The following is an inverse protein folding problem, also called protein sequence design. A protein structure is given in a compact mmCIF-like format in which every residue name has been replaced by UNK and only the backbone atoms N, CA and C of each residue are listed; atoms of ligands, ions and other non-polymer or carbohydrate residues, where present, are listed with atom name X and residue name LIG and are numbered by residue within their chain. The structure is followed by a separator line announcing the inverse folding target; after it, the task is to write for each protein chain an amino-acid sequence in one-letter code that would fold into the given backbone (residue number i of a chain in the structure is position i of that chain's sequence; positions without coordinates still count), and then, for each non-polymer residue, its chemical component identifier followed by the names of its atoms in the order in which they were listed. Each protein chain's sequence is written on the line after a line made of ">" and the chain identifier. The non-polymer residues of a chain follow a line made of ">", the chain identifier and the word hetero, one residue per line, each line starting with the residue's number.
data_IF_037962922852
#
_entry.id   IF_037962922852
#
_cell.length_a   1.000
_cell.length_b   1.000
_cell.length_c   1.000
_cell.angle_alpha   90.00
_cell.angle_beta   90.00
_cell.angle_gamma   90.00
#
_symmetry.space_group_name_H-M   'P 1'
#
loop_
_entity.id
_entity.type
_entity.pdbx_description
1 polymer ?
#
# COMPACT_ATOMS: atom_id res chain seq x y z
N UNK A 1 -7.01 -45.49 39.52
CA UNK A 1 -6.71 -45.71 38.59
C UNK A 1 -5.21 -44.77 39.01
N UNK A 2 -4.16 -45.72 38.21
CA UNK A 2 -2.70 -45.24 38.68
C UNK A 2 -2.36 -44.42 37.21
N UNK A 3 -2.11 -42.90 37.36
CA UNK A 3 -1.56 -42.02 36.56
C UNK A 3 -0.18 -42.77 36.06
N UNK A 4 0.05 -42.79 35.13
CA UNK A 4 1.39 -43.07 34.65
C UNK A 4 1.87 -41.96 34.01
N UNK A 5 3.09 -42.17 34.83
CA UNK A 5 4.14 -41.10 33.55
C UNK A 5 4.43 -41.69 32.52
N UNK A 6 3.69 -41.12 31.36
CA UNK A 6 4.62 -41.62 29.95
C UNK A 6 5.34 -40.56 29.11
N UNK A 7 6.61 -40.64 29.30
CA UNK A 7 7.44 -39.72 28.51
C UNK A 7 7.33 -40.19 26.87
N UNK A 8 7.23 -38.94 26.42
CA UNK A 8 7.07 -38.80 24.63
C UNK A 8 8.31 -38.77 24.39
N UNK A 9 9.37 -39.73 23.42
CA UNK A 9 10.60 -38.97 22.72
C UNK A 9 10.77 -38.93 21.67
N UNK A 10 11.15 -37.84 20.91
CA UNK A 10 11.36 -37.54 19.18
C UNK A 10 12.71 -38.03 19.41
N UNK A 11 13.06 -38.81 17.67
CA UNK A 11 14.53 -38.68 17.54
C UNK A 11 14.86 -37.64 17.06
N UNK A 12 16.30 -37.29 17.46
CA UNK A 12 16.62 -36.16 17.29
C UNK A 12 17.19 -35.88 15.91
N UNK A 13 17.66 -36.93 15.26
CA UNK A 13 17.95 -36.73 13.77
C UNK A 13 16.49 -36.08 13.34
N UNK A 14 15.09 -36.48 13.12
CA UNK A 14 14.33 -36.12 12.92
C UNK A 14 13.86 -34.88 13.46
N UNK A 15 13.75 -34.51 14.33
CA UNK A 15 13.76 -33.02 14.95
C UNK A 15 15.16 -32.20 14.34
N UNK A 16 16.14 -32.37 14.08
CA UNK A 16 17.50 -31.08 13.56
C UNK A 16 16.51 -31.12 12.04
N UNK A 17 15.87 -32.04 10.90
CA UNK A 17 15.72 -31.95 9.70
C UNK A 17 14.29 -31.42 10.07
N UNK A 18 13.63 -31.04 10.82
CA UNK A 18 12.14 -30.46 11.30
C UNK A 18 12.31 -28.81 11.54
N UNK A 19 13.61 -28.37 12.56
CA UNK A 19 13.87 -27.21 13.11
C UNK A 19 14.19 -26.29 11.75
N UNK A 20 14.78 -26.93 10.48
CA UNK A 20 14.90 -25.97 9.59
C UNK A 20 13.76 -25.59 8.19
N UNK A 21 12.17 -26.15 8.67
CA UNK A 21 10.85 -25.87 8.61
C UNK A 21 10.39 -25.34 9.57
N UNK A 22 10.30 -25.57 10.69
CA UNK A 22 9.58 -24.89 11.47
C UNK A 22 10.32 -24.00 12.65
N UNK A 23 9.77 -22.57 12.44
CA UNK A 23 10.18 -21.94 13.82
C UNK A 23 9.63 -21.99 14.97
N UNK A 24 10.54 -21.91 16.32
CA UNK A 24 10.20 -21.65 17.49
C UNK A 24 11.02 -22.83 18.27
N UNK A 25 10.83 -22.82 19.59
CA UNK A 25 11.62 -23.75 20.34
C UNK A 25 10.63 -25.34 19.89
N UNK A 26 11.44 -26.09 20.91
CA UNK A 26 11.03 -27.40 20.52
C UNK A 26 9.48 -28.00 21.21
N UNK A 27 9.78 -27.29 22.96
CA UNK A 27 8.48 -27.53 23.34
C UNK A 27 7.07 -26.68 22.82
N UNK A 28 7.40 -25.57 22.58
CA UNK A 28 6.24 -25.03 21.91
C UNK A 28 6.00 -25.69 20.34
N UNK A 29 6.58 -26.14 19.58
CA UNK A 29 6.09 -27.29 18.73
C UNK A 29 5.20 -28.15 19.32
N UNK A 30 5.91 -28.94 20.24
CA UNK A 30 4.79 -30.51 20.54
C UNK A 30 3.67 -29.90 21.55
N UNK A 31 3.78 -29.00 21.81
CA UNK A 31 2.55 -28.59 22.92
C UNK A 31 1.74 -27.95 21.18
N UNK A 32 1.90 -27.60 20.32
CA UNK A 32 0.79 -27.08 19.18
C UNK A 32 0.27 -28.33 18.78
N UNK A 33 1.24 -29.64 18.14
CA UNK A 33 0.98 -30.84 17.81
C UNK A 33 0.13 -31.43 18.97
N UNK A 34 -0.16 -31.49 20.30
CA UNK A 34 -1.03 -31.67 20.95
C UNK A 34 -2.44 -31.08 20.90
N UNK A 35 -2.01 -30.05 20.79
CA UNK A 35 -3.51 -29.18 20.56
C UNK A 35 -4.41 -29.50 19.52
N UNK A 36 -3.56 -29.43 18.39
CA UNK A 36 -4.04 -30.26 17.31
C UNK A 36 -4.67 -31.28 17.30
N UNK A 37 -3.68 -32.52 17.80
CA UNK A 37 -4.29 -33.72 18.05
C UNK A 37 -5.19 -34.00 19.33
N UNK A 38 -5.54 -33.04 19.81
CA UNK A 38 -7.00 -32.90 20.91
C UNK A 38 -7.80 -32.58 20.36
N UNK A 39 -7.84 -31.80 18.99
CA UNK A 39 -8.74 -31.19 18.67
C UNK A 39 -9.39 -29.67 19.04
N UNK A 40 -8.24 -29.58 20.01
CA UNK A 40 -8.38 -27.87 20.19
C UNK A 40 -8.05 -27.10 19.42
N UNK A 41 -8.74 -27.42 18.24
CA UNK A 41 -8.79 -26.62 16.95
C UNK A 41 -9.51 -25.37 17.07
N UNK A 42 -8.25 -23.99 17.63
CA UNK A 42 -8.64 -22.90 18.35
C UNK A 42 -8.95 -21.86 16.84
N UNK A 43 -10.29 -22.56 16.70
CA UNK A 43 -10.83 -21.35 15.34
C UNK A 43 -10.44 -19.58 15.55
N UNK A 44 -10.67 -19.15 17.14
CA UNK A 44 -9.52 -17.85 16.63
C UNK A 44 -7.99 -17.70 16.12
N UNK A 45 -7.22 -18.77 16.42
CA UNK A 45 -5.95 -19.10 15.64
C UNK A 45 -6.24 -18.97 14.16
N UNK A 46 -7.15 -19.73 13.44
CA UNK A 46 -7.45 -20.07 12.29
C UNK A 46 -7.77 -18.78 11.48
N UNK A 47 -8.59 -17.74 12.50
CA UNK A 47 -9.37 -16.77 12.03
C UNK A 47 -8.28 -15.39 12.23
N UNK A 48 -7.28 -15.76 12.92
CA UNK A 48 -5.88 -14.68 12.78
C UNK A 48 -5.21 -15.06 11.95
N UNK A 49 -4.85 -16.00 11.34
CA UNK A 49 -3.96 -16.51 10.55
C UNK A 49 -4.41 -16.23 8.84
N UNK A 50 -5.92 -16.31 9.01
CA UNK A 50 -6.24 -16.12 8.02
C UNK A 50 -6.20 -14.15 7.55
N UNK A 51 -6.74 -13.45 8.48
CA UNK A 51 -6.40 -11.59 8.91
C UNK A 51 -4.59 -11.58 8.18
N UNK A 52 -4.11 -12.08 8.93
CA UNK A 52 -2.74 -11.82 8.49
C UNK A 52 -2.35 -12.34 7.08
N UNK A 53 -2.62 -13.16 6.67
CA UNK A 53 -2.24 -13.30 4.92
C UNK A 53 -3.55 -12.85 4.40
N UNK A 54 -4.53 -11.93 4.73
CA UNK A 54 -5.14 -11.32 3.62
C UNK A 54 -4.63 -9.60 4.45
N UNK A 55 -3.88 -9.32 5.07
CA UNK A 55 -3.21 -8.32 5.42
C UNK A 55 -2.19 -7.76 4.75
N UNK A 56 -1.15 -8.87 4.57
CA UNK A 56 0.12 -9.24 3.65
C UNK A 56 -0.62 -9.16 2.41
N UNK A 57 -1.66 -9.82 1.80
CA UNK A 57 -1.98 -9.48 0.09
C UNK A 57 -2.56 -8.05 0.04
N UNK A 58 -3.63 -7.53 0.87
CA UNK A 58 -3.54 -5.74 0.66
C UNK A 58 -2.63 -5.21 0.94
N UNK A 59 -1.27 -5.23 2.00
CA UNK A 59 0.02 -4.36 1.62
C UNK A 59 0.63 -4.98 0.24
N UNK A 60 1.00 -5.94 -0.09
CA UNK A 60 1.52 -6.74 -1.78
C UNK A 60 0.92 -5.28 -2.68
N UNK A 61 -0.59 -5.06 -2.17
CA UNK A 61 -1.64 -4.69 -3.65
C UNK A 61 -0.97 -2.94 -3.07
N UNK A 62 -1.32 -2.91 -2.00
CA UNK A 62 -1.17 -1.67 -1.78
C UNK A 62 0.62 -1.00 -2.60
N UNK A 63 2.08 -1.93 -2.36
CA UNK A 63 2.88 -1.44 -2.83
C UNK A 63 2.80 -1.56 -4.75
N UNK A 64 2.32 -2.42 -5.11
CA UNK A 64 1.67 -2.33 -6.58
C UNK A 64 1.14 -1.02 -7.10
N UNK A 65 0.29 -0.96 -6.01
CA UNK A 65 -0.10 0.66 -6.75
C UNK A 65 0.36 1.64 -6.47
N UNK A 66 1.32 1.63 -5.23
CA UNK A 66 2.23 2.97 -5.17
C UNK A 66 3.25 3.01 -6.71
N UNK A 67 3.80 1.75 -6.64
CA UNK A 67 4.69 1.82 -7.92
C UNK A 67 4.10 2.51 -9.28
N UNK A 68 2.43 1.33 -9.79
CA UNK A 68 1.61 2.30 -10.95
C UNK A 68 1.90 3.74 -10.96
N UNK A 69 1.67 4.04 -9.87
CA UNK A 69 1.64 5.82 -9.63
C UNK A 69 3.18 6.59 -9.89
N UNK A 70 4.02 5.97 -9.48
CA UNK A 70 5.36 6.42 -9.47
C UNK A 70 5.69 6.33 -10.64
N UNK A 71 5.87 5.18 -11.20
CA UNK A 71 5.65 4.81 -12.85
C UNK A 71 5.15 5.79 -13.69
N UNK A 72 3.65 6.31 -12.94
CA UNK A 72 2.77 7.53 -14.14
C UNK A 72 3.42 8.87 -13.80
N UNK A 73 3.67 9.39 -12.30
CA UNK A 73 4.51 11.04 -12.28
C UNK A 73 5.63 10.45 -13.14
N UNK A 74 6.54 9.74 -13.12
CA UNK A 74 7.76 9.69 -13.56
C UNK A 74 7.83 9.89 -15.67
N UNK A 75 6.38 9.32 -15.91
CA UNK A 75 6.06 9.24 -17.07
C UNK A 75 5.51 10.88 -17.90
N UNK A 76 4.70 11.06 -16.76
CA UNK A 76 4.12 12.69 -16.65
C UNK A 76 5.50 13.91 -16.96
N UNK A 77 6.26 13.52 -16.01
CA UNK A 77 7.90 14.42 -15.47
C UNK A 77 8.53 14.38 -17.06
N UNK A 78 9.13 13.36 -17.27
CA UNK A 78 9.69 12.72 -18.73
C UNK A 78 9.26 12.92 -19.71
N UNK A 79 7.98 13.32 -20.00
CA UNK A 79 7.32 13.62 -21.09
C UNK A 79 6.80 15.48 -21.07
N UNK A 80 7.37 15.86 -20.34
CA UNK A 80 7.19 17.66 -20.33
C UNK A 80 5.25 17.36 -20.28
N UNK A 81 4.36 17.06 -20.38
CA UNK A 81 3.15 16.66 -20.53
C UNK A 81 2.39 18.60 -20.36
N UNK A 82 3.01 18.74 -19.26
CA UNK A 82 2.14 20.08 -18.45
C UNK A 82 3.23 21.22 -18.74
N UNK A 83 4.22 21.84 -19.66
CA UNK A 83 5.17 22.53 -19.60
C UNK A 83 4.19 23.72 -20.26
N UNK A 84 3.59 23.72 -21.57
CA UNK A 84 2.16 24.06 -21.98
C UNK A 84 1.46 24.76 -21.02
N UNK A 85 1.11 23.87 -20.57
CA UNK A 85 -0.52 24.64 -19.07
C UNK A 85 0.45 25.06 -18.15
N UNK A 86 1.83 24.98 -17.71
CA UNK A 86 1.96 25.56 -16.53
C UNK A 86 2.49 26.80 -16.93
N UNK A 87 2.89 27.15 -18.35
CA UNK A 87 3.26 28.62 -18.52
C UNK A 87 2.01 29.78 -18.36
N UNK A 88 0.62 28.83 -18.78
CA UNK A 88 -0.74 29.73 -18.42
C UNK A 88 -1.08 29.67 -16.92
N UNK A 89 -0.84 28.84 -16.54
CA UNK A 89 -0.96 28.72 -14.92
C UNK A 89 -0.24 29.46 -13.79
N UNK A 90 1.24 29.40 -14.41
CA UNK A 90 2.20 30.36 -13.33
C UNK A 90 1.98 32.14 -13.86
N UNK A 91 1.54 32.12 -15.09
CA UNK A 91 1.10 33.46 -15.57
C UNK A 91 -0.25 33.90 -14.65
N UNK A 92 -1.38 32.90 -14.54
CA UNK A 92 -2.31 33.61 -13.38
C UNK A 92 -2.22 33.47 -12.03
N UNK A 93 -0.98 32.59 -11.76
CA UNK A 93 -0.98 32.60 -10.52
C UNK A 93 0.09 34.03 -10.15
N UNK A 94 0.75 33.85 -10.53
CA UNK A 94 1.87 35.63 -10.88
C UNK A 94 0.87 36.61 -10.67
N UNK A 95 -0.02 36.53 -11.71
CA UNK A 95 -1.31 37.67 -11.27
C UNK A 95 -2.10 38.25 -10.37
N UNK A 96 -2.47 37.03 -9.93
CA UNK A 96 -3.77 36.68 -8.91
C UNK A 96 -3.20 35.75 -7.66
N UNK A 97 -2.32 35.94 -7.41
CA UNK A 97 -2.34 35.09 -5.89
C UNK A 97 -2.15 33.53 -5.68
N UNK A 98 -3.01 33.41 -6.60
CA UNK A 98 -3.68 32.05 -6.40
C UNK A 98 -4.24 31.29 -8.14
N UNK A 99 -4.51 30.09 -8.16
CA UNK A 99 -5.20 29.64 -9.59
C UNK A 99 -6.65 28.90 -8.88
N UNK A 100 -7.95 29.28 -9.88
CA UNK A 100 -8.92 28.58 -9.48
C UNK A 100 -8.85 26.47 -10.00
N UNK A 101 -9.52 25.88 -9.02
CA UNK A 101 -9.41 24.66 -9.74
C UNK A 101 -10.50 24.30 -10.79
N UNK A 102 -11.28 25.05 -11.13
CA UNK A 102 -12.33 25.28 -12.22
C UNK A 102 -11.22 25.91 -13.86
N UNK A 103 -10.17 26.44 -13.90
CA UNK A 103 -9.16 27.26 -14.64
C UNK A 103 -8.28 26.34 -14.75
N UNK A 104 -7.81 25.61 -13.72
CA UNK A 104 -7.07 24.19 -13.97
C UNK A 104 -7.53 22.97 -14.82
N UNK A 105 -8.96 22.79 -14.63
CA UNK A 105 -9.53 22.34 -15.53
C UNK A 105 -9.51 22.75 -16.83
N UNK A 106 -10.59 23.99 -17.10
CA UNK A 106 -10.75 24.55 -18.29
C UNK A 106 -9.26 24.54 -19.16
N UNK A 107 -8.05 24.90 -18.40
CA UNK A 107 -6.40 24.50 -19.40
C UNK A 107 -6.11 23.18 -19.17
N UNK A 108 -6.50 22.64 -18.15
CA UNK A 108 -6.36 20.83 -19.02
C UNK A 108 -7.25 20.41 -20.31
N UNK A 109 -8.00 20.78 -20.44
CA UNK A 109 -9.03 20.52 -21.72
C UNK A 109 -8.79 20.78 -22.53
N UNK A 110 -8.21 22.21 -22.64
CA UNK A 110 -7.91 22.51 -23.79
C UNK A 110 -6.17 22.21 -24.24
N UNK A 111 -5.42 21.89 -23.15
CA UNK A 111 -4.22 20.76 -23.88
C UNK A 111 -4.26 19.67 -23.48
N UNK A 112 -5.54 18.48 -24.23
CA UNK A 112 -5.75 17.44 -23.76
C UNK A 112 -5.08 16.37 -22.54
N UNK A 113 -4.86 17.54 -21.71
CA UNK A 113 -4.12 16.97 -20.40
C UNK A 113 -5.18 16.36 -19.36
N UNK A 114 -4.60 15.43 -18.35
CA UNK A 114 -5.58 14.74 -17.08
C UNK A 114 -6.09 15.79 -16.22
N UNK A 115 -6.74 16.36 -15.96
CA UNK A 115 -7.20 17.50 -15.00
C UNK A 115 -6.73 17.52 -13.56
N UNK A 116 -7.23 16.23 -12.82
CA UNK A 116 -6.62 16.18 -11.61
C UNK A 116 -5.03 15.71 -11.37
N UNK A 117 -4.52 15.36 -12.39
CA UNK A 117 -3.09 15.16 -12.35
C UNK A 117 -2.47 16.98 -12.60
N UNK A 118 -2.80 17.59 -13.32
CA UNK A 118 -2.39 18.61 -13.89
C UNK A 118 -2.71 19.47 -12.41
N UNK A 119 -3.71 19.52 -11.75
CA UNK A 119 -4.05 19.94 -10.64
C UNK A 119 -3.11 19.29 -9.42
N UNK A 120 -2.75 18.15 -8.88
CA UNK A 120 -1.75 17.62 -8.26
C UNK A 120 -0.28 18.04 -8.75
N UNK A 121 0.11 18.45 -9.73
CA UNK A 121 1.33 19.15 -10.31
C UNK A 121 1.39 20.24 -9.93
N UNK A 122 0.53 21.27 -9.75
CA UNK A 122 0.66 22.35 -9.48
C UNK A 122 0.79 22.57 -8.01
N UNK A 123 0.01 21.99 -7.26
CA UNK A 123 0.34 21.75 -5.62
C UNK A 123 1.62 21.12 -5.05
N UNK A 124 1.92 20.77 -6.07
CA UNK A 124 3.69 19.98 -5.80
C UNK A 124 4.45 21.27 -6.13
N UNK A 125 4.28 21.84 -7.23
CA UNK A 125 4.66 22.88 -7.49
C UNK A 125 5.02 24.03 -6.56
N UNK A 126 3.96 24.26 -5.65
CA UNK A 126 3.76 25.21 -4.60
C UNK A 126 2.94 25.98 -5.03
N UNK A 127 2.07 26.17 -6.03
CA UNK A 127 1.49 27.16 -6.51
C UNK A 127 -0.03 27.19 -5.47
N UNK A 128 -0.76 28.49 -4.80
CA UNK A 128 -1.91 27.77 -4.53
C UNK A 128 -2.98 28.04 -5.12
N UNK A 129 -3.59 26.82 -4.90
CA UNK A 129 -4.97 26.23 -5.97
C UNK A 129 -5.75 26.36 -4.82
N UNK A 130 -7.08 27.03 -5.31
CA UNK A 130 -8.63 27.77 -4.67
C UNK A 130 -9.50 26.53 -5.47
N UNK A 131 -10.99 26.50 -4.80
CA UNK A 131 -11.89 26.19 -5.04
C UNK A 131 -12.43 26.64 -6.59
N UNK A 132 -12.25 27.76 -6.70
CA UNK A 132 -12.87 28.91 -7.62
C UNK A 132 -12.31 30.04 -8.04
N UNK A 133 -12.23 30.14 -9.05
CA UNK A 133 -11.57 31.98 -9.67
C UNK A 133 -12.64 32.37 -11.16
N UNK A 134 -12.33 33.33 -11.22
CA UNK A 134 -13.14 33.75 -12.49
C UNK A 134 -12.14 33.19 -13.61
N UNK A 135 -12.67 32.71 -14.86
CA UNK A 135 -12.13 32.52 -16.00
C UNK A 135 -11.29 33.78 -16.68
N UNK A 136 -10.38 34.25 -16.91
CA UNK A 136 -9.53 34.80 -17.70
C UNK A 136 -10.60 34.92 -19.26
N UNK A 137 -11.40 35.63 -19.28
CA UNK A 137 -12.22 35.99 -20.61
C UNK A 137 -11.45 35.97 -21.79
#
# INVERSE_FOLDING_TARGET
>A
MSKGNHCITIDDNKWEALNHVVTGSRSAWIERQIDIALNVEDEEAKLLQKIEKLDNQLNVAKDKLCQIRQAKKEKLEATNVFDTCMVSLNRLHDNLGCIGKNQIRYIARINDVPALELEEHCIDQGLKVVNFMEVPK
#
